data_IF_163738716157
#
_entry.id   IF_163738716157
#
_cell.length_a   1.000
_cell.length_b   1.000
_cell.length_c   1.000
_cell.angle_alpha   90.00
_cell.angle_beta   90.00
_cell.angle_gamma   90.00
#
_symmetry.space_group_name_H-M   'P 1'
#
loop_
_entity.id
_entity.type
_entity.pdbx_description
1 polymer ?
#
# COMPACT_ATOMS: atom_id res chain seq x y z
N UNK A 1 -0.38 -3.31 16.15
CA UNK A 1 -1.60 -2.85 15.33
C UNK A 1 -2.65 -1.99 16.37
N UNK A 2 -3.14 -2.60 17.65
CA UNK A 2 -3.96 -2.27 18.01
C UNK A 2 -3.32 -0.52 18.30
N UNK A 3 -2.39 -0.51 19.17
CA UNK A 3 -2.20 1.21 19.06
C UNK A 3 -1.99 2.15 18.03
N UNK A 4 -2.09 1.27 16.74
CA UNK A 4 -2.03 2.22 15.70
C UNK A 4 -3.25 2.62 15.19
N UNK A 5 -4.28 1.33 15.33
CA UNK A 5 -5.54 1.82 15.08
C UNK A 5 -6.35 2.93 15.75
N UNK A 6 -5.85 2.65 17.37
CA UNK A 6 -6.49 3.68 18.19
C UNK A 6 -6.03 4.61 17.66
N UNK A 7 -4.69 5.41 17.64
CA UNK A 7 -4.18 6.43 17.14
C UNK A 7 -4.68 6.94 16.07
N UNK A 8 -4.97 6.63 14.98
CA UNK A 8 -5.53 6.99 13.67
C UNK A 8 -6.87 6.79 13.44
N UNK A 9 -7.76 6.52 14.47
CA UNK A 9 -9.40 6.02 14.50
C UNK A 9 -9.95 7.30 14.54
N UNK A 10 -9.68 8.68 14.35
CA UNK A 10 -10.02 10.12 14.73
C UNK A 10 -10.01 10.24 12.75
N UNK A 11 -8.72 9.88 12.17
CA UNK A 11 -7.82 10.62 10.67
C UNK A 11 -9.09 10.13 9.93
N UNK A 12 -10.46 9.90 9.31
CA UNK A 12 -11.21 9.32 8.26
C UNK A 12 -9.98 9.04 6.93
N UNK A 13 -9.25 9.76 6.48
CA UNK A 13 -8.53 9.98 5.35
C UNK A 13 -7.29 8.58 5.65
N UNK A 14 -7.33 8.29 6.75
CA UNK A 14 -6.65 6.74 7.18
C UNK A 14 -7.49 5.96 7.03
N UNK A 15 -7.22 4.87 5.91
CA UNK A 15 -8.31 3.85 5.10
C UNK A 15 -7.48 2.28 6.02
N UNK A 16 -6.20 2.40 6.49
CA UNK A 16 -5.77 0.96 6.69
C UNK A 16 -4.48 1.24 7.42
N UNK A 17 -3.88 0.34 8.17
CA UNK A 17 -2.72 0.00 9.09
C UNK A 17 -2.62 -1.29 8.39
N UNK A 18 -1.68 -1.11 8.00
CA UNK A 18 -0.77 -2.53 7.90
C UNK A 18 0.41 -2.52 9.04
N UNK A 19 0.71 -4.17 9.10
CA UNK A 19 1.99 -4.81 9.85
C UNK A 19 3.39 -5.16 9.15
N UNK A 20 3.43 -5.05 7.63
CA UNK A 20 4.09 -4.90 6.41
C UNK A 20 4.68 -4.31 6.43
N UNK A 21 6.37 -4.32 6.52
CA UNK A 21 6.91 -3.09 5.56
C UNK A 21 7.28 -3.68 4.24
N UNK A 22 8.35 -2.46 3.47
CA UNK A 22 9.00 -2.96 2.62
C UNK A 22 10.34 -3.40 2.37
N UNK A 23 11.01 -4.51 2.17
CA UNK A 23 12.12 -5.34 2.20
C UNK A 23 13.28 -4.30 2.46
N UNK A 24 14.27 -4.62 3.00
CA UNK A 24 15.41 -3.43 2.82
C UNK A 24 15.06 -2.20 3.18
N UNK A 25 14.78 -2.02 4.71
CA UNK A 25 14.29 -0.24 4.67
C UNK A 25 15.68 1.01 4.62
N UNK A 26 16.73 0.48 4.50
CA UNK A 26 17.73 1.53 4.17
C UNK A 26 17.71 2.13 3.05
N UNK A 27 17.10 1.42 1.81
CA UNK A 27 16.80 1.94 0.66
C UNK A 27 15.58 2.74 0.12
N UNK A 28 14.52 2.28 1.21
CA UNK A 28 13.23 3.11 0.95
C UNK A 28 13.03 4.41 1.50
N UNK A 29 13.69 4.18 3.24
CA UNK A 29 13.25 5.32 3.72
C UNK A 29 14.97 6.11 4.52
N UNK A 30 14.74 7.51 3.92
CA UNK A 30 15.63 8.83 4.75
C UNK A 30 16.25 8.31 5.74
N UNK A 31 17.44 8.47 6.04
CA UNK A 31 17.92 7.90 7.21
C UNK A 31 17.39 9.19 8.56
N UNK A 32 17.34 10.40 7.89
CA UNK A 32 16.88 11.91 8.66
C UNK A 32 15.37 11.74 9.36
N UNK A 33 15.04 10.22 8.51
CA UNK A 33 12.70 9.82 8.83
C UNK A 33 12.77 10.08 9.96
N UNK A 34 12.59 11.11 10.51
CA UNK A 34 11.94 11.28 12.27
C UNK A 34 10.92 10.13 12.54
N UNK A 35 10.29 9.07 11.94
CA UNK A 35 8.86 8.58 12.28
C UNK A 35 9.02 6.67 11.97
N UNK A 36 8.08 6.12 13.02
CA UNK A 36 8.45 4.28 12.98
C UNK A 36 7.65 4.02 12.08
N UNK A 37 6.91 5.03 11.71
CA UNK A 37 5.45 4.37 10.50
C UNK A 37 5.31 5.66 9.24
N UNK A 38 4.85 5.16 8.23
CA UNK A 38 5.16 5.78 6.86
C UNK A 38 4.10 5.73 6.42
N UNK A 39 3.32 7.00 5.62
CA UNK A 39 2.22 6.83 4.83
C UNK A 39 2.30 6.55 3.51
N UNK A 40 1.64 5.50 3.05
CA UNK A 40 1.24 4.82 1.80
C UNK A 40 -0.03 5.44 0.78
N UNK A 41 0.38 5.92 0.01
CA UNK A 41 -0.73 5.95 -0.79
C UNK A 41 -1.81 4.57 -1.14
N UNK A 42 -1.84 3.43 -1.08
CA UNK A 42 -2.28 2.94 -1.19
C UNK A 42 -2.20 1.84 0.37
N UNK A 43 -3.33 0.87 -0.02
CA UNK A 43 -3.21 -0.51 0.98
C UNK A 43 -2.69 -1.64 0.05
N UNK A 44 -1.71 -2.09 1.82
CA UNK A 44 -1.26 -3.09 1.79
C UNK A 44 -1.58 -4.36 2.34
N UNK A 45 -2.08 -5.23 2.08
CA UNK A 45 -3.33 -6.20 2.20
C UNK A 45 -2.38 -7.36 3.30
N UNK A 46 -1.43 -7.02 3.27
CA UNK A 46 -0.59 -8.15 4.34
C UNK A 46 -1.12 -8.09 5.85
N UNK A 47 -1.19 -8.54 7.09
CA UNK A 47 -1.22 -8.31 8.21
C UNK A 47 -2.20 -6.58 8.26
N UNK A 48 -3.09 -6.73 8.28
CA UNK A 48 -3.31 -5.20 7.99
C UNK A 48 -4.61 -5.36 9.17
N UNK A 49 -4.98 -4.06 9.15
CA UNK A 49 -6.62 -3.85 10.10
C UNK A 49 -7.27 -2.58 9.32
N UNK A 50 -8.22 -2.78 9.62
CA UNK A 50 -9.10 -0.99 8.94
C UNK A 50 -10.71 -1.03 9.84
N UNK A 51 -11.06 0.10 9.85
CA UNK A 51 -12.73 0.18 10.57
C UNK A 51 -13.22 -0.03 9.41
N UNK A 52 -14.89 -0.53 10.35
CA UNK A 52 -15.73 -1.06 9.74
C UNK A 52 -16.36 0.59 8.80
N UNK A 53 -16.60 1.65 9.35
CA UNK A 53 -17.04 3.20 8.71
C UNK A 53 -15.86 3.22 7.56
N UNK A 54 -14.76 2.60 7.23
CA UNK A 54 -13.67 2.79 5.89
C UNK A 54 -14.47 1.77 5.43
N UNK A 55 -14.75 0.22 5.84
CA UNK A 55 -14.83 -1.03 4.61
C UNK A 55 -16.29 -0.54 4.53
N UNK A 56 -16.76 -0.34 4.82
CA UNK A 56 -18.32 0.82 4.12
C UNK A 56 -18.31 1.63 2.85
N UNK A 57 -17.13 2.42 3.10
CA UNK A 57 -16.91 2.93 1.81
C UNK A 57 -16.48 2.26 0.77
N UNK A 58 -16.34 1.72 0.76
CA UNK A 58 -16.03 0.80 -0.37
C UNK A 58 -16.75 0.25 -1.49
N UNK A 59 -16.47 1.10 -2.90
CA UNK A 59 -17.33 0.43 -3.45
C UNK A 59 -16.89 -0.91 -4.44
N UNK A 60 -17.68 -2.29 -3.67
CA UNK A 60 -17.25 -3.12 -3.94
C UNK A 60 -17.75 -3.56 -5.24
N UNK A 61 -18.56 -2.92 -6.08
CA UNK A 61 -18.86 -2.85 -7.24
C UNK A 61 -17.99 -2.73 -8.71
N UNK A 62 -17.23 -1.69 -7.99
CA UNK A 62 -16.02 -1.16 -8.67
C UNK A 62 -16.44 0.04 -10.30
N UNK A 63 -17.42 0.63 -9.91
CA UNK A 63 -18.26 1.57 -10.38
C UNK A 63 -17.38 2.73 -11.12
N UNK A 64 -16.46 3.24 -9.56
CA UNK A 64 -15.40 3.91 -10.29
C UNK A 64 -14.38 3.91 -11.10
N UNK A 65 -14.54 2.18 -12.02
CA UNK A 65 -13.93 2.12 -13.10
C UNK A 65 -14.27 2.79 -14.24
N UNK A 66 -15.67 2.71 -14.10
CA UNK A 66 -16.84 3.38 -15.30
C UNK A 66 -16.48 4.66 -15.65
N UNK A 67 -16.32 5.92 -14.71
CA UNK A 67 -15.52 6.84 -14.80
C UNK A 67 -14.67 7.12 -15.06
N UNK A 68 -13.23 6.09 -15.02
CA UNK A 68 -12.00 6.96 -14.58
C UNK A 68 -11.50 5.98 -16.08
N UNK A 69 -12.11 5.00 -17.21
CA UNK A 69 -11.97 4.49 -18.30
C UNK A 69 -11.83 5.78 -19.25
N UNK A 70 -12.23 6.53 -19.24
CA UNK A 70 -12.57 7.72 -19.84
C UNK A 70 -11.67 8.51 -19.77
N UNK A 71 -10.89 8.50 -18.71
CA UNK A 71 -9.87 9.68 -18.24
C UNK A 71 -8.04 9.49 -18.13
N UNK A 72 -7.65 9.55 -19.02
CA UNK A 72 -6.42 8.65 -19.03
C UNK A 72 -5.70 9.84 -18.06
N UNK A 73 -5.60 11.11 -17.84
CA UNK A 73 -5.00 11.71 -16.52
C UNK A 73 -5.17 11.13 -15.42
N UNK A 74 -6.49 10.60 -15.05
CA UNK A 74 -6.66 10.01 -13.65
C UNK A 74 -6.13 8.09 -13.45
N UNK A 75 -6.03 7.89 -14.76
CA UNK A 75 -5.36 6.14 -14.87
C UNK A 75 -3.90 6.67 -15.11
N UNK A 76 -3.19 7.97 -15.56
CA UNK A 76 -1.87 7.85 -15.38
C UNK A 76 -1.56 8.55 -13.81
N UNK A 77 -2.47 9.05 -13.11
CA UNK A 77 -2.13 9.28 -11.68
C UNK A 77 -2.13 8.25 -10.57
N UNK A 78 -3.23 7.35 -10.99
CA UNK A 78 -3.32 5.83 -10.30
C UNK A 78 -2.18 4.67 -10.66
N UNK A 79 -1.60 5.02 -11.95
CA UNK A 79 -0.58 4.17 -12.19
C UNK A 79 0.64 4.25 -11.52
N UNK A 80 1.05 5.89 -10.85
CA UNK A 80 1.85 5.97 -10.20
C UNK A 80 1.99 5.94 -8.43
N UNK A 81 1.03 5.18 -8.10
CA UNK A 81 0.39 4.85 -7.12
C UNK A 81 0.98 3.10 -6.89
N UNK A 82 1.65 3.06 -5.42
CA UNK A 82 1.95 1.87 -5.63
C UNK A 82 1.07 0.50 -5.35
N UNK A 83 1.32 -0.57 -6.19
CA UNK A 83 0.49 -1.62 -6.14
C UNK A 83 -0.91 -1.57 -6.71
N UNK A 84 -1.30 -0.18 -7.33
CA UNK A 84 -2.38 -0.31 -8.56
C UNK A 84 -2.20 -0.26 -9.17
N UNK A 85 -2.86 -1.74 -9.63
CA UNK A 85 -2.57 -1.77 -10.86
C UNK A 85 -4.06 -1.76 -11.91
N UNK A 86 -3.58 -0.64 -12.68
CA UNK A 86 -5.03 -0.51 -13.45
C UNK A 86 -5.84 -1.56 -14.43
N UNK A 87 -4.83 -2.84 -15.17
CA UNK A 87 -5.59 -3.60 -15.72
C UNK A 87 -5.91 -4.85 -14.73
N UNK A 88 -5.29 -4.94 -13.49
CA UNK A 88 -6.21 -5.72 -12.24
C UNK A 88 -7.98 -5.01 -11.79
N UNK A 89 -7.80 -3.42 -11.85
CA UNK A 89 -9.08 -3.02 -11.76
C UNK A 89 -9.64 -2.94 -13.06
N UNK A 90 -9.39 -3.35 -14.27
CA UNK A 90 -9.91 -3.71 -15.36
C UNK A 90 -10.99 -5.02 -15.46
N UNK A 91 -9.55 -5.97 -15.38
CA UNK A 91 -10.21 -7.25 -14.67
C UNK A 91 -10.99 -7.96 -14.51
N UNK A 92 -11.20 -6.72 -13.10
CA UNK A 92 -12.22 -7.24 -12.19
C UNK A 92 -13.69 -7.13 -12.52
N UNK A 93 -13.66 -5.26 -13.29
CA UNK A 93 -14.68 -5.15 -13.68
C UNK A 93 -15.46 -6.12 -14.80
N UNK A 94 -14.67 -6.49 -15.66
CA UNK A 94 -14.84 -7.21 -17.08
C UNK A 94 -15.12 -8.33 -16.75
N UNK A 95 -14.71 -9.44 -16.00
CA UNK A 95 -14.44 -11.18 -15.43
C UNK A 95 -15.17 -11.07 -14.51
N UNK A 96 -15.29 -10.06 -13.40
CA UNK A 96 -16.28 -10.13 -11.95
C UNK A 96 -15.12 -10.95 -10.97
N UNK A 97 -13.92 -10.99 -11.17
CA UNK A 97 -12.95 -11.92 -10.46
C UNK A 97 -13.04 -10.97 -9.41
N UNK A 98 -13.40 -11.74 -7.98
CA UNK A 98 -13.40 -11.53 -6.45
C UNK A 98 -11.87 -11.00 -5.88
N UNK A 99 -11.07 -9.60 -6.36
CA UNK A 99 -10.13 -8.95 -6.08
C UNK A 99 -10.06 -7.65 -5.39
N UNK A 100 -10.83 -8.57 -3.94
CA UNK A 100 -10.79 -7.39 -2.61
C UNK A 100 -10.21 -6.66 -2.28
N UNK A 101 -8.64 -6.60 -2.66
CA UNK A 101 -7.60 -5.89 -2.30
C UNK A 101 -7.98 -4.95 -3.53
N UNK A 102 -7.77 -4.98 -4.67
CA UNK A 102 -7.59 -4.09 -5.49
C UNK A 102 -9.14 -2.89 -5.41
N UNK A 103 -10.05 -3.93 -4.89
CA UNK A 103 -11.39 -2.42 -5.00
C UNK A 103 -10.86 -1.69 -3.80
N UNK A 104 -10.23 -2.52 -2.49
CA UNK A 104 -10.11 -1.59 -1.52
C UNK A 104 -8.72 -0.57 -2.12
N UNK A 105 -7.66 -0.81 -2.55
CA UNK A 105 -6.72 -0.04 -3.06
C UNK A 105 -7.31 1.37 -4.12
N UNK A 106 -8.22 0.90 -5.22
CA UNK A 106 -9.09 1.66 -6.01
C UNK A 106 -10.07 2.44 -4.79
N UNK A 107 -10.45 2.18 -3.79
CA UNK A 107 -11.39 3.01 -2.32
C UNK A 107 -10.19 4.22 -2.05
N UNK A 108 -9.13 4.14 -1.43
CA UNK A 108 -8.04 4.60 -1.40
C UNK A 108 -7.82 5.67 -2.21
N UNK A 109 -7.66 5.67 -3.56
CA UNK A 109 -7.60 6.40 -4.84
C UNK A 109 -8.49 7.24 -5.04
N UNK A 110 -9.76 6.69 -4.98
CA UNK A 110 -11.13 7.89 -4.97
C UNK A 110 -11.14 8.32 -4.05
N UNK A 111 -11.34 8.00 -2.39
CA UNK A 111 -11.18 8.86 -1.25
C UNK A 111 -10.58 10.08 -1.14
N UNK A 112 -9.10 9.57 -2.08
CA UNK A 112 -8.21 10.66 -1.39
C UNK A 112 -7.16 9.92 0.18
N UNK A 113 -7.59 8.44 0.62
CA UNK A 113 -7.35 7.75 1.27
C UNK A 113 -5.99 7.02 1.41
N UNK A 114 -5.48 6.81 2.79
CA UNK A 114 -4.28 6.65 2.88
C UNK A 114 -3.61 5.22 3.91
N UNK A 115 -2.88 4.39 3.68
CA UNK A 115 -2.59 3.65 4.70
C UNK A 115 -1.32 3.67 5.47
N UNK A 116 -1.63 3.64 6.45
CA UNK A 116 -0.24 4.01 7.26
C UNK A 116 0.65 2.11 7.69
N UNK A 117 1.98 2.69 7.44
CA UNK A 117 2.96 1.24 7.66
C UNK A 117 3.79 1.67 8.28
N UNK A 118 4.51 0.49 9.00
CA UNK A 118 5.50 0.43 9.54
C UNK A 118 6.96 0.84 8.78
N UNK A 119 8.05 1.47 9.65
CA UNK A 119 9.27 1.24 8.65
C UNK A 119 10.01 -0.31 8.34
N UNK A 120 9.95 -0.79 9.28
CA UNK A 120 10.28 -2.16 10.09
C UNK A 120 9.05 -3.50 10.13
N UNK A 121 8.98 -4.07 9.63
CA UNK A 121 7.94 -5.23 9.10
C UNK A 121 7.91 -5.83 10.85
N UNK A 122 6.44 -5.58 11.64
CA UNK A 122 5.98 -6.48 12.12
C UNK A 122 5.61 -8.20 11.86
N UNK A 123 5.51 -8.16 10.57
CA UNK A 123 5.22 -10.00 10.58
C UNK A 123 6.21 -9.96 9.18
N UNK A 124 6.13 -11.54 9.18
CA UNK A 124 6.98 -11.87 8.16
C UNK A 124 5.48 -12.19 7.21
N UNK A 125 5.50 -12.46 5.67
CA UNK A 125 4.96 -12.67 4.99
C UNK A 125 5.19 -14.62 4.44
N UNK A 126 4.69 -15.39 5.15
CA UNK A 126 5.34 -16.66 5.07
C UNK A 126 4.56 -17.45 3.22
N UNK A 127 3.85 -16.44 2.54
CA UNK A 127 2.74 -16.78 1.62
C UNK A 127 3.48 -16.95 0.52
N UNK A 128 5.08 -16.86 0.66
CA UNK A 128 6.04 -16.34 -0.77
C UNK A 128 6.62 -18.41 -1.47
N UNK A 129 6.16 -19.38 -0.64
CA UNK A 129 6.70 -20.32 -1.00
C UNK A 129 5.97 -20.77 -1.79
N UNK A 130 6.15 -22.50 -2.52
CA UNK A 130 5.32 -22.90 -4.24
C UNK A 130 3.95 -23.24 -3.29
N UNK A 131 3.68 -23.33 -1.87
CA UNK A 131 2.33 -23.15 -1.14
C UNK A 131 1.68 -22.16 -1.21
N UNK A 132 2.16 -21.01 -1.65
CA UNK A 132 1.12 -19.81 -1.37
C UNK A 132 -0.17 -19.59 -2.82
N UNK A 133 -0.86 -19.30 -2.47
CA UNK A 133 -2.48 -19.41 -3.41
C UNK A 133 -2.05 -17.93 -4.46
N UNK A 134 -1.12 -16.92 -4.15
CA UNK A 134 -1.38 -16.18 -5.21
C UNK A 134 0.54 -15.84 -5.54
N UNK A 135 1.33 -16.49 -4.93
CA UNK A 135 2.69 -15.76 -4.59
C UNK A 135 3.09 -16.44 -6.11
N UNK A 136 3.81 -15.42 -6.96
CA UNK A 136 4.86 -15.51 -8.16
C UNK A 136 5.72 -16.53 -8.11
N UNK A 137 6.47 -17.81 -7.91
CA UNK A 137 7.31 -17.67 -7.57
C UNK A 137 8.75 -17.55 -7.80
N UNK A 138 9.48 -17.29 -6.69
CA UNK A 138 10.73 -16.56 -7.53
C UNK A 138 10.95 -14.90 -6.78
N UNK A 139 10.31 -14.81 -5.13
CA UNK A 139 10.51 -13.83 -4.45
C UNK A 139 10.94 -14.05 -3.16
N UNK A 140 12.63 -14.00 -3.17
CA UNK A 140 13.13 -13.92 -1.85
C UNK A 140 12.83 -11.96 -1.28
N UNK A 141 12.44 -11.76 -2.15
CA UNK A 141 12.41 -9.73 -2.57
C UNK A 141 11.85 -9.48 -0.92
N UNK A 142 10.84 -10.14 -0.19
CA UNK A 142 10.25 -9.94 0.63
C UNK A 142 10.29 -10.94 1.97
N UNK A 143 11.38 -11.48 2.39
CA UNK A 143 11.79 -12.18 3.12
C UNK A 143 12.87 -11.06 4.25
N UNK A 144 12.26 -10.80 5.30
CA UNK A 144 12.80 -10.29 6.33
C UNK A 144 13.71 -10.33 7.28
N UNK A 145 14.78 -9.99 7.03
CA UNK A 145 15.92 -10.72 8.39
C UNK A 145 15.61 -10.30 9.99
N UNK A 146 15.02 -9.19 9.61
CA UNK A 146 14.70 -8.80 11.19
C UNK A 146 13.29 -8.29 11.35
N UNK A 147 12.02 -8.49 12.14
CA UNK A 147 10.91 -7.92 12.65
C UNK A 147 11.30 -7.23 13.86
N UNK A 148 10.68 -6.11 13.63
CA UNK A 148 10.05 -5.05 14.51
C UNK A 148 9.59 -5.57 15.49
N UNK A 149 10.06 -5.11 17.22
CA UNK A 149 9.82 -5.23 18.56
C UNK A 149 9.55 -4.01 19.22
N UNK A 150 9.54 -3.48 18.51
CA UNK A 150 9.39 -2.09 19.60
C UNK A 150 7.89 -1.62 19.73
N UNK A 151 7.79 -0.96 21.03
CA UNK A 151 6.37 -1.02 21.36
C UNK A 151 6.17 0.30 21.38
N UNK A 152 7.42 1.40 21.64
CA UNK A 152 6.95 3.06 21.79
C UNK A 152 7.11 3.46 20.65
N UNK A 153 5.94 3.53 19.67
CA UNK A 153 5.65 4.04 18.14
C UNK A 153 5.82 5.48 18.43
N UNK A 154 6.95 5.92 17.58
CA UNK A 154 6.28 7.38 16.91
C UNK A 154 6.21 7.65 15.78
N UNK A 155 4.96 7.91 15.73
CA UNK A 155 3.14 7.81 14.66
C UNK A 155 3.68 9.70 14.15
N UNK A 156 2.86 9.53 13.13
CA UNK A 156 3.09 10.41 12.06
C UNK A 156 1.83 11.86 12.22
N UNK A 157 1.95 12.11 13.13
CA UNK A 157 0.70 13.12 13.11
C UNK A 157 0.12 13.99 12.02
N UNK A 158 0.77 14.98 11.38
CA UNK A 158 0.89 15.18 9.86
C UNK A 158 0.55 14.13 8.43
N UNK A 159 -0.32 13.96 8.42
CA UNK A 159 -0.37 12.54 7.61
C UNK A 159 0.11 13.23 5.83
N UNK A 160 1.25 13.36 6.22
CA UNK A 160 1.87 12.87 4.38
C UNK A 160 3.04 11.99 3.96
N UNK A 161 2.79 11.96 2.41
CA UNK A 161 3.22 10.74 1.35
C UNK A 161 4.57 10.95 1.09
N UNK A 162 6.03 11.19 2.14
CA UNK A 162 7.21 11.61 1.95
C UNK A 162 7.45 11.24 0.72
N UNK A 163 7.59 12.23 -0.38
CA UNK A 163 7.89 11.80 -1.64
C UNK A 163 9.31 10.91 -1.80
N UNK A 164 10.86 11.15 -1.18
CA UNK A 164 11.78 10.75 -1.75
C UNK A 164 11.09 8.67 -1.13
N UNK A 165 10.72 8.50 -0.41
CA UNK A 165 9.67 6.95 0.01
C UNK A 165 9.11 6.77 -0.67
N UNK A 166 7.94 7.49 -1.72
CA UNK A 166 7.15 7.29 -3.07
C UNK A 166 8.48 6.95 -4.64
N UNK A 167 9.06 8.00 -4.15
CA UNK A 167 9.59 7.94 -5.53
C UNK A 167 10.99 6.69 -5.46
N UNK A 168 11.64 6.04 -4.25
CA UNK A 168 12.32 5.55 -3.99
C UNK A 168 11.99 3.95 -4.82
N UNK A 169 10.78 3.62 -4.06
CA UNK A 169 9.79 2.82 -4.09
C UNK A 169 9.40 2.72 -5.73
N UNK A 170 8.90 3.43 -6.12
CA UNK A 170 8.22 3.67 -7.16
C UNK A 170 9.47 2.98 -8.43
N UNK A 171 10.57 3.82 -8.41
CA UNK A 171 12.45 3.69 -9.05
C UNK A 171 12.14 1.92 -9.02
N UNK A 172 12.39 1.33 -7.71
CA UNK A 172 12.70 -0.28 -7.18
C UNK A 172 11.74 -0.88 -8.23
N UNK A 173 10.17 -0.92 -8.45
CA UNK A 173 9.20 -1.44 -9.08
C UNK A 173 9.13 -1.28 -10.46
N UNK A 174 9.61 -0.21 -11.11
CA UNK A 174 9.76 0.32 -12.22
C UNK A 174 11.19 0.60 -13.09
N UNK A 175 12.06 -0.61 -12.79
CA UNK A 175 13.38 -0.27 -13.12
C UNK A 175 13.82 -0.08 -14.58
N UNK A 176 12.66 -0.59 -15.62
CA UNK A 176 13.15 0.19 -16.93
C UNK A 176 12.79 1.82 -17.27
N UNK A 177 12.26 2.27 -16.34
CA UNK A 177 12.22 3.87 -16.51
C UNK A 177 13.40 4.34 -15.76
N UNK A 178 14.40 3.93 -15.03
CA UNK A 178 15.34 4.42 -14.60
C UNK A 178 16.63 5.49 -15.61
N UNK A 179 16.64 5.26 -16.54
CA UNK A 179 16.78 5.82 -17.79
C UNK A 179 16.66 6.67 -18.56
N UNK A 180 15.56 7.51 -18.01
CA UNK A 180 14.74 8.50 -18.03
C UNK A 180 14.73 9.63 -17.02
N UNK A 181 15.42 9.66 -16.11
CA UNK A 181 15.65 10.41 -15.01
C UNK A 181 16.91 10.99 -14.62
N UNK A 182 17.97 10.38 -15.44
CA UNK A 182 19.23 10.91 -15.47
C UNK A 182 19.49 12.23 -16.34
#
# INVERSE_FOLDING_TARGET
>A
MNKCLDHYEARKSVFSISGLSRPHPERFYPADYPYDVYVSLTHHPTGWGTWADRWDQVDWGAKAYDVMKDQPEMIAALRRIEYTDWEAIKEIHDSRKNLWSARFALAHFVNYAVSICPIVSYINHIGWDEEGTNAICGGTVWKFDRLADKEDIRFCDILYADKRIINAWYSFTNPRRRSFLG
#
